data_IF_537463685707
#
_entry.id   IF_537463685707
#
_cell.length_a   1.000
_cell.length_b   1.000
_cell.length_c   1.000
_cell.angle_alpha   90.00
_cell.angle_beta   90.00
_cell.angle_gamma   90.00
#
_symmetry.space_group_name_H-M   'P 1'
#
loop_
_entity.id
_entity.type
_entity.pdbx_description
1 polymer ?
#
# COMPACT_ATOMS: atom_id res chain seq x y z
N UNK A 1 -14.23 10.00 10.77
CA UNK A 1 -14.37 8.86 9.40
C UNK A 1 -14.87 8.10 9.24
N UNK A 2 -16.50 7.78 10.23
CA UNK A 2 -17.43 7.03 10.25
C UNK A 2 -18.65 7.51 9.19
N UNK A 3 -18.97 8.75 9.27
CA UNK A 3 -19.58 9.00 7.64
C UNK A 3 -19.43 8.71 6.70
N UNK A 4 -17.63 8.94 6.50
CA UNK A 4 -17.49 9.11 5.25
C UNK A 4 -17.31 7.10 4.83
N UNK A 5 -17.16 6.36 5.74
CA UNK A 5 -16.71 5.15 5.70
C UNK A 5 -18.55 4.95 5.18
N UNK A 6 -19.49 5.18 5.93
CA UNK A 6 -21.04 4.82 5.54
C UNK A 6 -21.24 5.04 3.61
N UNK A 7 -21.00 6.32 3.45
CA UNK A 7 -21.20 6.90 2.21
C UNK A 7 -20.40 6.06 0.99
N UNK A 8 -19.61 5.65 1.61
CA UNK A 8 -18.58 4.33 0.50
C UNK A 8 -19.21 2.96 1.18
N UNK A 9 -20.33 2.67 1.94
CA UNK A 9 -21.16 1.31 1.89
C UNK A 9 -19.86 0.44 2.83
N UNK A 10 -19.09 1.29 3.33
CA UNK A 10 -18.60 0.61 4.70
C UNK A 10 -18.65 0.57 6.05
N UNK A 11 -19.66 -0.72 6.19
CA UNK A 11 -20.28 -0.38 7.98
C UNK A 11 -19.32 -1.24 9.12
N UNK A 12 -18.09 -2.06 8.79
CA UNK A 12 -17.37 -2.82 9.39
C UNK A 12 -17.01 -1.91 10.50
N UNK A 13 -16.14 -2.27 11.54
CA UNK A 13 -15.07 -1.93 12.68
C UNK A 13 -14.29 -1.69 11.49
N UNK A 14 -13.36 -0.18 11.83
CA UNK A 14 -11.90 0.32 11.29
C UNK A 14 -10.67 -0.99 11.12
N UNK A 15 -10.36 -1.26 9.66
CA UNK A 15 -8.84 -1.68 9.78
C UNK A 15 -7.70 -1.56 11.07
N UNK A 16 -7.35 -2.79 11.49
CA UNK A 16 -6.17 -3.11 12.12
C UNK A 16 -5.13 -2.25 11.36
N UNK A 17 -4.13 -1.51 12.24
CA UNK A 17 -2.68 -1.10 11.67
C UNK A 17 -1.93 -1.93 11.74
N UNK A 18 -1.26 -2.57 10.36
CA UNK A 18 0.05 -3.69 10.34
C UNK A 18 0.49 -2.62 9.70
N UNK A 19 1.56 -2.54 10.46
CA UNK A 19 2.99 -2.03 9.81
C UNK A 19 3.12 -2.89 8.13
N UNK A 20 3.52 -4.03 8.42
CA UNK A 20 4.20 -4.97 7.12
C UNK A 20 3.33 -4.70 6.00
N UNK A 21 1.96 -4.83 6.29
CA UNK A 21 1.06 -4.94 5.68
C UNK A 21 1.06 -3.62 4.73
N UNK A 22 0.64 -2.11 5.67
CA UNK A 22 0.89 -1.13 4.87
C UNK A 22 2.14 -0.40 4.49
N UNK A 23 2.85 -1.53 4.67
CA UNK A 23 4.77 -1.21 3.62
C UNK A 23 4.28 -1.67 2.36
N UNK A 24 3.87 -2.58 2.42
CA UNK A 24 3.78 -3.69 0.88
C UNK A 24 2.35 -2.58 0.10
N UNK A 25 1.22 -2.18 0.85
CA UNK A 25 0.16 -1.51 0.14
C UNK A 25 0.84 0.20 -0.24
N UNK A 26 1.52 0.87 0.30
CA UNK A 26 2.24 1.66 0.09
C UNK A 26 3.67 1.55 -1.19
N UNK A 27 4.07 0.76 -0.91
CA UNK A 27 5.35 0.57 -2.03
C UNK A 27 4.58 0.13 -3.51
N UNK A 28 3.60 -0.89 -3.70
CA UNK A 28 2.38 -0.71 -4.63
C UNK A 28 2.01 0.56 -5.13
N UNK A 29 1.59 1.27 -4.14
CA UNK A 29 0.69 2.95 -4.63
C UNK A 29 1.87 3.39 -5.56
N UNK A 30 3.41 3.84 -4.83
CA UNK A 30 3.92 4.56 -5.30
C UNK A 30 4.40 3.83 -6.57
N UNK A 31 4.58 2.51 -6.52
CA UNK A 31 4.53 2.29 -7.53
C UNK A 31 3.78 2.31 -9.41
N UNK A 32 2.28 2.52 -8.28
CA UNK A 32 1.90 2.96 -9.71
C UNK A 32 1.23 4.22 -9.61
N UNK A 33 1.99 4.89 -9.20
CA UNK A 33 2.25 6.66 -9.26
C UNK A 33 3.25 6.94 -10.24
N UNK A 34 4.55 5.91 -9.89
CA UNK A 34 5.29 5.94 -11.07
C UNK A 34 4.99 6.34 -12.86
N UNK A 35 3.77 4.62 -12.41
CA UNK A 35 3.59 4.42 -14.13
C UNK A 35 2.59 5.63 -14.71
N UNK A 36 1.86 6.55 -13.15
CA UNK A 36 1.13 7.44 -14.05
C UNK A 36 1.55 8.86 -14.07
N UNK A 37 2.99 9.11 -13.69
CA UNK A 37 3.49 10.08 -14.00
C UNK A 37 4.57 10.20 -15.59
N UNK A 38 4.46 8.51 -15.87
CA UNK A 38 5.03 8.30 -17.50
C UNK A 38 6.78 8.14 -16.92
N UNK A 39 6.84 7.69 -15.51
CA UNK A 39 8.70 7.88 -15.16
C UNK A 39 8.94 6.33 -16.01
N UNK A 40 10.02 5.91 -16.45
CA UNK A 40 10.90 4.53 -16.62
C UNK A 40 11.32 3.95 -15.77
N UNK A 41 11.47 2.92 -15.33
CA UNK A 41 12.01 2.13 -14.55
C UNK A 41 13.93 2.65 -13.79
N UNK A 42 14.61 3.20 -15.06
CA UNK A 42 15.86 3.99 -14.44
C UNK A 42 15.78 5.15 -13.58
N UNK A 43 14.45 5.80 -14.23
CA UNK A 43 13.85 7.36 -13.38
C UNK A 43 13.63 7.15 -12.04
N UNK A 44 12.83 6.17 -12.12
CA UNK A 44 12.02 5.48 -10.87
C UNK A 44 13.20 5.75 -9.47
N UNK A 45 14.14 4.39 -10.14
CA UNK A 45 15.55 4.07 -9.66
C UNK A 45 16.19 5.12 -9.15
N UNK A 46 16.56 6.11 -9.78
CA UNK A 46 17.28 7.30 -9.23
C UNK A 46 16.59 8.53 -8.32
N UNK A 47 14.99 8.59 -8.58
CA UNK A 47 14.16 9.47 -7.81
C UNK A 47 14.32 8.67 -6.02
N UNK A 48 13.91 7.46 -6.16
CA UNK A 48 14.25 6.78 -4.97
C UNK A 48 15.68 6.56 -4.56
N UNK A 49 16.58 6.97 -4.91
CA UNK A 49 18.00 7.47 -4.60
C UNK A 49 18.32 8.96 -4.39
N UNK A 50 17.53 9.86 -4.63
CA UNK A 50 17.30 11.20 -3.76
C UNK A 50 16.65 10.60 -2.26
N UNK A 51 16.38 10.44 -1.78
CA UNK A 51 15.49 9.96 -0.58
C UNK A 51 16.95 9.98 0.20
N UNK A 52 17.95 10.52 0.54
CA UNK A 52 18.78 9.64 1.72
C UNK A 52 18.90 9.26 2.89
N UNK A 53 17.88 9.99 3.83
CA UNK A 53 17.30 9.78 5.40
C UNK A 53 16.22 8.76 5.37
N UNK A 54 15.73 8.26 4.12
CA UNK A 54 14.93 7.20 4.13
C UNK A 54 15.60 5.82 3.93
N UNK A 55 16.19 6.37 2.74
CA UNK A 55 18.03 4.88 2.79
C UNK A 55 18.50 4.40 3.90
N UNK A 56 18.90 5.75 4.61
CA UNK A 56 19.29 5.45 6.02
C UNK A 56 18.96 4.96 7.10
N UNK A 57 17.55 4.80 7.23
CA UNK A 57 16.48 4.26 8.28
C UNK A 57 16.77 3.31 7.75
N UNK A 58 16.28 2.87 6.54
CA UNK A 58 16.14 1.26 5.57
C UNK A 58 17.08 0.51 6.15
N UNK A 59 18.20 0.74 5.87
CA UNK A 59 19.86 -0.16 5.55
C UNK A 59 19.66 0.05 7.76
N UNK A 60 19.42 0.45 8.30
CA UNK A 60 19.61 0.45 9.56
C UNK A 60 18.92 -0.61 10.41
N UNK A 61 17.69 -0.35 10.23
CA UNK A 61 16.25 -1.43 10.56
C UNK A 61 16.30 -2.92 9.76
N UNK A 62 16.29 -2.75 8.46
CA UNK A 62 16.83 -4.24 7.43
C UNK A 62 17.80 -4.41 6.53
N UNK A 63 18.77 -3.58 7.09
CA UNK A 63 20.22 -3.98 6.54
C UNK A 63 20.36 -4.48 4.83
N UNK A 64 19.04 -3.36 4.44
CA UNK A 64 18.43 -3.61 2.95
C UNK A 64 18.29 -2.05 3.04
N UNK A 65 18.06 -1.38 1.31
CA UNK A 65 17.24 0.27 1.04
C UNK A 65 15.77 -0.72 0.62
N UNK A 66 15.39 -1.41 2.11
CA UNK A 66 13.77 -2.25 1.68
C UNK A 66 13.04 -1.90 0.70
N UNK A 67 12.60 -0.23 0.99
CA UNK A 67 11.54 0.45 0.26
C UNK A 67 11.58 0.54 -0.80
N UNK A 68 13.14 0.80 -1.13
CA UNK A 68 13.73 1.14 -2.75
C UNK A 68 12.76 -0.84 -3.52
N UNK A 69 13.48 -1.89 -2.63
CA UNK A 69 13.44 -2.98 -3.65
C UNK A 69 12.23 -3.08 -3.42
N UNK A 70 11.40 -3.05 -2.65
CA UNK A 70 9.89 -3.76 -3.00
C UNK A 70 8.63 -2.54 -3.72
N UNK A 71 9.02 -1.07 -3.90
CA UNK A 71 8.57 -0.33 -5.12
C UNK A 71 8.99 -0.88 -6.54
N UNK A 72 10.33 -0.90 -6.55
CA UNK A 72 11.07 -1.40 -7.79
C UNK A 72 10.71 -2.75 -8.10
N UNK A 73 9.75 -3.92 -7.06
CA UNK A 73 8.81 -4.91 -7.48
C UNK A 73 7.99 -4.80 -8.10
N UNK A 74 7.28 -4.06 -7.69
CA UNK A 74 5.73 -3.74 -7.98
C UNK A 74 5.36 -2.89 -9.15
N UNK A 75 6.96 -2.29 -9.66
CA UNK A 75 6.61 -1.11 -10.51
C UNK A 75 7.10 -2.36 -11.86
N UNK A 76 7.80 -3.29 -11.37
CA UNK A 76 8.03 -4.40 -12.87
C UNK A 76 6.91 -5.09 -12.80
N UNK A 77 6.27 -5.91 -11.59
CA UNK A 77 4.61 -6.10 -11.83
C UNK A 77 3.97 -5.64 -12.78
N UNK A 78 3.76 -4.13 -12.42
CA UNK A 78 3.00 -3.29 -13.24
C UNK A 78 3.32 -2.97 -14.32
N UNK A 79 4.61 -3.04 -14.92
CA UNK A 79 5.09 -2.55 -16.09
C UNK A 79 4.53 -4.07 -17.04
N UNK A 80 5.19 -5.33 -16.60
CA UNK A 80 4.83 -6.31 -16.63
C UNK A 80 3.43 -6.70 -17.30
N UNK A 81 2.09 -6.04 -16.68
CA UNK A 81 0.40 -6.16 -16.59
C UNK A 81 0.60 -5.67 -18.07
N UNK A 82 0.81 -4.68 -17.86
CA UNK A 82 0.48 -3.41 -19.01
C UNK A 82 1.43 -3.58 -20.21
N UNK A 83 2.41 -4.43 -20.50
CA UNK A 83 3.27 -3.92 -21.45
C UNK A 83 2.32 -5.71 -22.26
N UNK A 84 1.71 -6.86 -21.00
CA UNK A 84 1.01 -8.45 -21.75
C UNK A 84 -0.28 -7.43 -21.71
N UNK A 85 -0.72 -6.28 -21.87
CA UNK A 85 -2.54 -6.17 -22.10
C UNK A 85 -3.45 -6.39 -20.96
N UNK A 86 -2.68 -7.36 -20.01
CA UNK A 86 -3.65 -8.21 -19.39
C UNK A 86 -3.90 -7.30 -17.93
N UNK A 87 -4.78 -7.55 -16.97
CA UNK A 87 -5.17 -6.21 -16.01
C UNK A 87 -4.57 -6.67 -14.71
N UNK A 88 -3.41 -5.58 -14.59
CA UNK A 88 -2.94 -5.83 -13.23
C UNK A 88 -3.77 -6.44 -11.84
N UNK A 89 -3.43 -7.12 -11.25
CA UNK A 89 -3.71 -7.99 -9.90
C UNK A 89 -2.49 -8.00 -8.81
N UNK A 90 -3.15 -7.77 -7.45
CA UNK A 90 -2.38 -7.27 -6.48
C UNK A 90 -2.14 -7.96 -6.32
N UNK A 91 -0.57 -8.57 -5.57
CA UNK A 91 -0.21 -10.25 -5.37
C UNK A 91 -0.18 -9.83 -3.76
N UNK A 92 -0.80 -8.80 -3.44
CA UNK A 92 -1.16 -8.42 -1.48
C UNK A 92 -2.13 -9.17 -0.90
N UNK A 93 -2.24 -9.94 -0.28
CA UNK A 93 -3.36 -11.11 0.61
C UNK A 93 -3.72 -10.87 1.96
N UNK A 94 -4.89 -10.59 2.62
CA UNK A 94 -6.02 -10.11 1.82
C UNK A 94 -5.83 -8.81 0.73
N UNK A 95 -6.62 -8.38 -0.54
CA UNK A 95 -6.22 -7.40 -1.58
C UNK A 95 -6.90 -6.11 -0.53
N UNK A 96 -6.05 -4.74 -0.50
CA UNK A 96 -6.11 -3.88 -0.21
C UNK A 96 -7.67 -3.68 0.01
N UNK A 97 -8.40 -2.74 0.76
CA UNK A 97 -9.60 -3.12 0.92
C UNK A 97 -10.86 -4.37 1.69
N UNK A 98 -9.87 -5.49 1.85
CA UNK A 98 -10.32 -6.35 2.69
C UNK A 98 -9.09 -7.24 3.76
N UNK A 99 -8.39 -6.01 4.20
CA UNK A 99 -7.28 -5.76 5.54
C UNK A 99 -8.44 -6.32 6.76
N UNK A 100 -7.59 -7.22 7.62
CA UNK A 100 -7.87 -7.54 9.10
C UNK A 100 -8.30 -6.32 9.22
N UNK A 101 -9.97 -6.56 10.00
CA UNK A 101 -10.44 -5.65 11.14
C UNK A 101 -10.26 -5.58 12.62
N UNK A 102 -10.40 -4.28 13.04
CA UNK A 102 -10.70 -4.51 14.56
C UNK A 102 -11.89 -5.73 15.08
N UNK A 103 -12.18 -6.20 16.00
CA UNK A 103 -13.08 -6.52 16.50
C UNK A 103 -14.49 -5.75 16.76
N UNK A 104 -15.77 -6.30 16.25
CA UNK A 104 -16.74 -5.37 16.81
C UNK A 104 -16.97 -5.19 18.07
N UNK A 105 -16.47 -5.77 19.50
CA UNK A 105 -16.11 -6.08 20.99
C UNK A 105 -15.63 -4.64 21.09
N UNK A 106 -14.47 -3.99 20.37
CA UNK A 106 -13.82 -2.95 20.30
C UNK A 106 -14.30 -1.64 20.00
N UNK A 107 -15.38 -1.47 19.50
CA UNK A 107 -16.57 -0.61 18.95
C UNK A 107 -16.78 -0.02 20.56
N UNK A 108 -16.43 1.63 20.54
CA UNK A 108 -17.15 2.59 21.43
C UNK A 108 -18.41 2.53 21.81
N UNK A 109 -19.25 2.29 23.19
CA UNK A 109 -20.88 2.30 23.05
C UNK A 109 -21.21 3.25 22.24
N UNK A 110 -20.76 4.54 22.47
CA UNK A 110 -21.25 6.21 21.53
C UNK A 110 -21.28 5.38 20.37
N UNK A 111 -20.91 4.72 19.08
CA UNK A 111 -20.77 4.38 17.98
C UNK A 111 -22.12 3.53 17.57
N UNK A 112 -23.38 3.68 16.84
CA UNK A 112 -24.28 3.33 16.78
C UNK A 112 -23.80 1.33 16.29
N UNK A 113 -24.90 0.45 16.49
CA UNK A 113 -24.22 -0.80 15.96
C UNK A 113 -24.66 -1.01 14.92
N UNK A 114 -24.21 -1.92 13.97
CA UNK A 114 -24.84 -2.38 12.62
C UNK A 114 -26.27 -3.47 13.14
N UNK A 115 -27.10 -3.33 12.99
CA UNK A 115 -28.38 -4.14 12.95
C UNK A 115 -28.60 -4.96 11.46
#
# INVERSE_FOLDING_TARGET
MAPLARDMGDFGPPFRWLPARREQIRAELDAMMFHVYGLDRDEVDYVLDTFTVMRKYDVRDHGEYRTKRLILEYYDLLASSIASGVGYVTPISPVPGDGPRHDESTRPEWMPGVE
#
